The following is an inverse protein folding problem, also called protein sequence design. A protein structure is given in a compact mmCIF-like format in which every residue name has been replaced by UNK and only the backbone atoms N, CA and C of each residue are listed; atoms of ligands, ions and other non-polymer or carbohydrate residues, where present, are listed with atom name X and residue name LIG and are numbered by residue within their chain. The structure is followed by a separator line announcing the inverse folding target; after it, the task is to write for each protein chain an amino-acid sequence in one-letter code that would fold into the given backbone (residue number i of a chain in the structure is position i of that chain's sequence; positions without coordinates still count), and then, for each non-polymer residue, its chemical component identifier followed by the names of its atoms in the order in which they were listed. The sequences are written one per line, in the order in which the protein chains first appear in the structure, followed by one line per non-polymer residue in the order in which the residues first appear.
data_IF_510769600418
#
_entry.id   IF_510769600418
#
_cell.length_a   1.000
_cell.length_b   1.000
_cell.length_c   1.000
_cell.angle_alpha   90.00
_cell.angle_beta   90.00
_cell.angle_gamma   90.00
#
_symmetry.space_group_name_H-M   'P 1'
#
loop_
_entity.id
_entity.type
_entity.pdbx_description
1 polymer ?
#
# COMPACT_ATOMS: atom_id res chain seq x y z
N UNK A 1 -2.09 25.23 9.69
CA UNK A 1 -1.79 24.29 11.16
C UNK A 1 -3.48 24.13 11.21
N UNK A 2 -4.63 22.92 10.97
CA UNK A 2 -5.81 22.67 11.49
C UNK A 2 -5.21 22.29 13.13
N UNK A 3 -5.96 23.40 14.10
CA UNK A 3 -6.11 23.52 15.15
C UNK A 3 -7.26 21.94 15.69
N UNK A 4 -6.39 21.05 16.54
CA UNK A 4 -6.70 19.94 16.95
C UNK A 4 -6.58 19.79 18.42
N UNK A 5 -7.33 19.21 19.28
CA UNK A 5 -7.09 18.93 20.55
C UNK A 5 -7.44 17.00 20.85
N UNK A 6 -6.69 16.83 21.53
CA UNK A 6 -6.96 14.94 22.19
C UNK A 6 -6.73 14.81 23.57
N UNK A 7 -7.45 14.21 23.79
CA UNK A 7 -7.73 13.75 25.31
C UNK A 7 -7.51 11.96 25.05
N UNK A 8 -6.50 11.29 25.79
CA UNK A 8 -5.93 10.01 25.72
C UNK A 8 -6.03 9.41 27.02
N UNK A 9 -6.27 8.06 27.59
CA UNK A 9 -6.20 7.82 28.58
C UNK A 9 -6.19 6.07 28.28
N UNK A 10 -5.18 5.75 28.67
CA UNK A 10 -4.67 4.14 28.78
C UNK A 10 -4.06 4.07 30.09
N UNK A 11 -4.63 2.67 30.81
CA UNK A 11 -4.43 1.45 31.73
C UNK A 11 -3.84 0.34 31.19
N UNK A 12 -2.86 0.35 32.30
CA UNK A 12 -1.71 -0.70 32.37
C UNK A 12 -2.00 -1.50 34.02
N UNK A 13 -1.93 -2.84 33.69
CA UNK A 13 -1.79 -3.43 34.77
C UNK A 13 0.08 -3.78 35.50
N UNK A 14 0.81 -3.81 37.08
CA UNK A 14 1.47 -3.78 37.13
C UNK A 14 2.43 -5.09 36.23
N UNK A 15 2.07 -5.88 35.48
CA UNK A 15 2.81 -6.76 34.72
C UNK A 15 2.90 -6.27 33.21
N UNK A 16 2.46 -4.56 33.08
CA UNK A 16 2.71 -3.82 31.76
C UNK A 16 1.75 -4.58 30.87
N UNK A 17 1.03 -5.50 31.21
CA UNK A 17 -0.37 -5.05 30.14
C UNK A 17 -1.11 -4.20 30.13
N UNK A 18 -1.29 -3.60 28.26
CA UNK A 18 -2.62 -2.51 28.51
C UNK A 18 -3.90 -3.24 28.23
N UNK A 19 -4.89 -2.73 29.28
CA UNK A 19 -5.82 -3.58 30.22
C UNK A 19 -7.16 -2.39 29.45
N UNK A 20 -6.85 -1.44 29.20
CA UNK A 20 -7.88 -0.17 28.44
C UNK A 20 -7.70 0.49 28.10
N UNK A 21 -8.18 1.33 26.87
CA UNK A 21 -7.91 2.70 26.51
C UNK A 21 -8.52 3.71 25.75
N UNK A 22 -8.95 4.80 26.21
CA UNK A 22 -9.83 5.43 25.47
C UNK A 22 -9.00 7.03 24.65
N UNK A 23 -9.20 7.05 23.42
CA UNK A 23 -9.03 8.30 23.04
C UNK A 23 -9.89 8.96 22.46
N UNK A 24 -10.21 10.87 22.64
CA UNK A 24 -10.81 12.00 22.33
C UNK A 24 -10.06 12.64 21.65
N UNK A 25 -10.86 13.03 20.23
CA UNK A 25 -10.17 13.62 19.19
C UNK A 25 -11.07 14.68 18.84
N UNK A 26 -10.76 16.03 18.80
CA UNK A 26 -11.65 17.13 18.08
C UNK A 26 -10.63 17.87 17.16
N UNK A 27 -10.98 17.77 15.99
CA UNK A 27 -10.57 18.12 14.95
C UNK A 27 -11.07 19.10 13.91
N UNK A 28 -10.79 20.44 14.20
CA UNK A 28 -11.27 21.52 13.24
C UNK A 28 -11.34 21.21 11.81
N UNK A 29 -13.04 21.59 11.28
CA UNK A 29 -13.01 21.29 10.05
C UNK A 29 -12.89 22.48 9.00
N UNK A 30 -13.12 23.44 9.75
CA UNK A 30 -13.53 24.90 9.15
C UNK A 30 -14.42 24.96 8.85
N UNK A 31 -15.40 25.90 7.93
CA UNK A 31 -16.24 26.51 7.36
C UNK A 31 -17.46 25.22 7.16
N UNK A 32 -17.13 23.94 6.63
CA UNK A 32 -18.10 23.05 5.97
C UNK A 32 -17.18 21.57 6.84
N UNK A 33 -18.15 20.56 7.62
CA UNK A 33 -17.92 19.40 7.77
C UNK A 33 -16.49 18.69 7.05
N UNK A 34 -16.32 17.50 7.80
CA UNK A 34 -14.99 16.55 6.72
C UNK A 34 -13.55 17.16 7.45
N UNK A 35 -13.29 17.06 8.77
CA UNK A 35 -12.01 17.29 9.25
C UNK A 35 -11.66 15.30 9.38
N UNK A 36 -9.79 15.02 9.15
CA UNK A 36 -9.89 13.90 8.95
C UNK A 36 -9.71 13.14 10.59
N UNK A 37 -11.19 13.19 11.24
CA UNK A 37 -10.93 12.25 12.17
C UNK A 37 -10.83 10.44 12.23
N UNK A 38 -11.42 9.95 11.19
CA UNK A 38 -11.27 9.32 10.41
C UNK A 38 -10.33 8.28 10.63
N UNK A 39 -9.03 9.20 10.56
CA UNK A 39 -7.72 8.57 10.45
C UNK A 39 -7.36 8.70 11.93
N UNK A 40 -7.44 9.96 12.55
CA UNK A 40 -7.18 10.26 13.92
C UNK A 40 -7.85 9.15 14.87
N UNK A 41 -9.13 8.85 14.85
CA UNK A 41 -9.13 7.72 15.84
C UNK A 41 -9.47 6.45 15.35
N UNK A 42 -9.44 6.20 14.09
CA UNK A 42 -9.16 4.65 13.59
C UNK A 42 -7.69 4.04 13.75
N UNK A 43 -6.86 5.19 13.37
CA UNK A 43 -5.50 4.73 13.48
C UNK A 43 -4.28 4.64 14.64
N UNK A 44 -5.11 5.64 16.17
CA UNK A 44 -4.49 6.06 16.67
C UNK A 44 -3.74 4.70 17.79
N UNK A 45 -4.52 3.83 17.72
CA UNK A 45 -4.79 2.25 18.24
C UNK A 45 -4.15 0.98 17.46
N UNK A 46 -4.59 1.12 16.76
CA UNK A 46 -4.46 0.33 15.50
C UNK A 46 -2.99 -0.53 16.15
N UNK A 47 -1.83 -0.33 16.27
CA UNK A 47 -0.71 -0.90 16.36
C UNK A 47 -0.56 -1.91 17.86
N UNK A 48 -1.98 -1.73 18.68
CA UNK A 48 -1.59 -2.15 19.84
C UNK A 48 -2.76 -3.34 20.27
N UNK A 49 -2.40 -3.89 20.74
CA UNK A 49 -3.83 -5.21 21.33
C UNK A 49 -4.07 -5.10 22.64
N UNK A 50 -5.25 -4.41 22.69
CA UNK A 50 -6.18 -3.66 24.06
C UNK A 50 -7.63 -4.49 24.21
N UNK A 51 -7.41 -5.20 25.29
CA UNK A 51 -8.94 -5.74 25.40
C UNK A 51 -10.21 -4.83 25.78
N UNK A 52 -10.27 -3.31 25.88
CA UNK A 52 -11.04 -2.87 25.61
C UNK A 52 -10.62 -1.39 25.54
N UNK A 53 -10.73 -1.30 23.75
CA UNK A 53 -10.40 0.10 23.37
C UNK A 53 -11.97 0.90 22.93
N UNK A 54 -11.64 2.32 23.36
CA UNK A 54 -12.57 3.30 22.56
C UNK A 54 -12.09 4.16 21.81
N UNK A 55 -12.50 4.99 20.78
CA UNK A 55 -12.11 6.47 20.88
C UNK A 55 -13.25 6.85 20.21
N UNK A 56 -12.93 8.39 20.89
CA UNK A 56 -14.35 9.15 20.04
C UNK A 56 -13.54 10.18 18.69
N UNK A 57 -14.45 10.48 17.86
CA UNK A 57 -14.11 11.49 16.98
C UNK A 57 -14.86 13.07 16.50
N UNK A 58 -14.94 13.89 17.21
CA UNK A 58 -15.40 15.33 16.93
C UNK A 58 -14.95 16.08 15.56
N UNK A 59 -16.23 16.32 15.18
CA UNK A 59 -15.79 17.04 14.04
C UNK A 59 -16.36 18.80 14.01
N UNK A 60 -15.32 19.73 14.04
CA UNK A 60 -15.78 20.09 14.47
C UNK A 60 -15.57 21.86 13.41
N UNK A 61 -16.82 22.21 13.00
CA UNK A 61 -16.57 23.21 12.00
C UNK A 61 -16.77 24.60 13.12
N UNK A 62 -15.81 25.13 12.24
CA UNK A 62 -15.42 26.74 12.96
C UNK A 62 -15.21 27.88 11.79
N UNK A 63 -15.61 29.17 11.98
CA UNK A 63 -15.25 30.05 10.66
C UNK A 63 -14.20 30.71 10.47
N UNK A 64 -13.85 28.96 9.96
CA UNK A 64 -12.10 29.58 9.19
C UNK A 64 -12.10 28.55 7.93
N UNK A 65 -11.08 28.39 7.07
CA UNK A 65 -11.07 28.16 5.73
C UNK A 65 -11.22 26.29 6.02
N UNK A 66 -11.58 25.98 4.92
CA UNK A 66 -12.48 24.34 4.88
C UNK A 66 -10.57 23.51 5.39
N UNK A 67 -10.98 22.77 5.87
CA UNK A 67 -9.68 21.31 6.26
C UNK A 67 -9.84 20.34 5.05
N UNK A 68 -8.78 20.41 4.32
CA UNK A 68 -8.48 19.03 3.29
C UNK A 68 -7.54 18.22 3.69
N UNK A 69 -7.51 16.93 3.41
CA UNK A 69 -7.13 15.59 3.18
C UNK A 69 -5.26 16.35 2.92
N UNK A 70 -4.39 15.98 3.77
CA UNK A 70 -3.27 15.83 3.51
C UNK A 70 -2.45 14.33 4.06
N UNK A 71 -1.50 14.15 3.69
CA UNK A 71 -0.62 12.78 3.85
C UNK A 71 -0.84 11.87 5.03
N UNK A 72 -1.50 10.65 5.04
CA UNK A 72 -2.37 10.08 6.13
C UNK A 72 -3.27 10.83 6.53
N UNK A 73 -4.21 11.32 6.27
CA UNK A 73 -5.29 12.58 7.13
C UNK A 73 -5.69 12.10 8.60
N UNK A 74 -5.19 12.81 9.30
CA UNK A 74 -5.58 12.64 11.14
C UNK A 74 -4.71 11.69 11.65
N UNK A 75 -3.92 10.40 10.82
CA UNK A 75 -3.16 9.43 11.48
C UNK A 75 -2.07 9.90 11.68
N UNK A 76 -1.42 11.29 11.48
CA UNK A 76 -0.38 11.19 12.49
C UNK A 76 -0.32 11.86 13.67
N UNK A 77 -1.25 12.54 13.95
CA UNK A 77 -2.26 13.60 15.07
C UNK A 77 -2.61 13.07 16.08
N UNK A 78 -3.45 11.64 15.87
CA UNK A 78 -4.47 10.61 16.47
C UNK A 78 -2.86 9.52 16.90
N UNK A 79 -1.87 9.27 16.19
CA UNK A 79 -0.44 8.45 16.55
C UNK A 79 0.32 9.25 17.30
N UNK A 80 0.63 10.41 17.18
CA UNK A 80 1.36 11.65 18.25
C UNK A 80 0.65 11.78 19.90
N UNK A 81 -0.38 11.96 19.91
CA UNK A 81 -1.09 11.85 21.14
C UNK A 81 -1.42 10.43 22.13
N UNK A 82 -1.32 9.68 21.13
CA UNK A 82 -1.16 7.79 22.11
C UNK A 82 0.13 7.84 22.02
N UNK A 83 0.91 7.82 21.28
CA UNK A 83 2.39 7.67 21.72
C UNK A 83 3.16 8.71 22.45
N UNK A 84 2.40 9.47 22.69
CA UNK A 84 3.04 10.35 24.02
C UNK A 84 2.56 9.60 25.33
N UNK A 85 1.12 9.45 25.71
CA UNK A 85 0.44 8.81 26.85
C UNK A 85 1.51 7.47 27.26
N UNK A 86 1.92 6.52 25.54
CA UNK A 86 2.43 5.00 25.95
C UNK A 86 3.71 5.39 26.75
N UNK A 87 4.33 6.17 26.24
CA UNK A 87 5.75 6.85 27.01
C UNK A 87 5.12 7.23 28.34
N UNK A 88 4.70 7.79 28.57
CA UNK A 88 4.32 8.08 30.07
C UNK A 88 3.77 6.83 31.15
N UNK A 89 3.12 6.17 30.45
CA UNK A 89 3.01 4.86 31.28
C UNK A 89 4.00 3.96 31.16
N UNK A 90 5.06 3.75 30.47
CA UNK A 90 6.15 2.65 29.97
C UNK A 90 6.79 3.63 31.33
N UNK A 91 7.12 5.25 31.68
CA UNK A 91 8.07 5.62 32.93
C UNK A 91 7.73 5.44 33.60
N UNK A 92 6.23 5.59 34.17
CA UNK A 92 5.60 5.00 35.32
C UNK A 92 5.84 3.83 35.58
N UNK A 93 5.64 2.57 34.83
CA UNK A 93 5.87 1.38 35.13
C UNK A 93 7.52 1.09 35.02
N UNK A 94 8.61 1.78 34.71
CA UNK A 94 9.92 1.76 35.06
C UNK A 94 10.27 0.59 33.60
N UNK A 95 9.74 0.81 32.86
CA UNK A 95 9.73 0.01 31.74
C UNK A 95 10.00 0.36 30.19
N UNK A 96 11.16 0.09 29.31
CA UNK A 96 11.82 0.18 28.27
C UNK A 96 10.43 1.18 27.28
N UNK A 97 10.70 2.20 26.96
CA UNK A 97 9.29 2.13 25.95
C UNK A 97 8.91 1.12 24.73
N UNK A 98 9.92 0.49 23.94
CA UNK A 98 10.19 -0.14 22.81
C UNK A 98 9.51 -1.41 23.32
N UNK A 99 9.93 -1.89 24.78
CA UNK A 99 9.59 -3.12 25.38
C UNK A 99 8.13 -3.10 25.98
N UNK A 100 7.76 -2.03 26.35
CA UNK A 100 6.04 -1.83 26.52
C UNK A 100 5.71 -1.84 25.03
N UNK A 101 5.74 -1.48 24.16
CA UNK A 101 5.15 -1.55 23.03
C UNK A 101 5.27 -3.06 22.15
N UNK A 102 6.58 -3.42 22.57
CA UNK A 102 6.47 -4.89 22.02
C UNK A 102 5.24 -5.86 22.90
N UNK A 103 5.56 -5.92 24.22
CA UNK A 103 4.36 -6.42 24.66
C UNK A 103 3.20 -6.24 24.62
N UNK A 104 3.09 -5.48 24.07
CA UNK A 104 1.56 -4.86 23.65
C UNK A 104 0.75 -4.67 22.36
N UNK A 105 1.92 -5.44 21.66
CA UNK A 105 2.18 -4.78 20.17
C UNK A 105 0.93 -5.94 19.37
N UNK A 106 0.18 -5.37 18.62
CA UNK A 106 -0.91 -6.13 17.95
C UNK A 106 -0.30 -7.35 17.15
N UNK A 107 -1.10 -7.76 16.48
CA UNK A 107 -0.44 -9.96 16.28
C UNK A 107 -1.33 -10.15 15.37
N UNK A 108 -1.43 -11.13 14.22
CA UNK A 108 -2.50 -12.40 13.76
C UNK A 108 -3.83 -12.40 15.04
N UNK A 109 -4.74 -12.50 14.42
CA UNK A 109 -5.50 -12.41 15.33
C UNK A 109 -6.18 -11.30 16.50
N UNK A 110 -5.58 -10.11 16.03
CA UNK A 110 -5.79 -8.88 17.01
C UNK A 110 -7.04 -8.20 16.40
N UNK A 111 -8.30 -8.16 17.16
CA UNK A 111 -9.23 -7.48 17.02
C UNK A 111 -8.96 -5.93 17.51
N UNK A 112 -8.61 -4.97 15.82
CA UNK A 112 -7.93 -3.34 15.57
C UNK A 112 -9.59 -2.85 16.52
N UNK A 113 -9.34 -1.33 17.19
CA UNK A 113 -9.99 -0.77 17.08
C UNK A 113 -11.59 -0.42 16.52
N UNK A 114 -10.91 -0.04 15.39
CA UNK A 114 -11.38 0.32 14.07
C UNK A 114 -12.35 -0.87 13.19
N UNK A 115 -12.19 -1.81 13.82
CA UNK A 115 -13.04 -3.00 13.42
C UNK A 115 -12.36 -4.61 12.70
N UNK A 116 -11.70 -4.71 12.03
CA UNK A 116 -10.90 -5.73 11.63
C UNK A 116 -10.30 -6.47 12.30
N UNK A 117 -10.07 -8.03 12.35
CA UNK A 117 -9.49 -8.98 12.94
C UNK A 117 -7.91 -8.84 11.89
N UNK A 118 -6.29 -8.57 12.59
CA UNK A 118 -5.33 -8.57 11.69
C UNK A 118 -5.08 -10.10 11.21
N UNK A 119 -5.02 -10.40 10.01
CA UNK A 119 -4.50 -11.32 9.26
C UNK A 119 -2.32 -11.48 9.70
N UNK A 120 -1.77 -12.08 9.21
CA UNK A 120 -0.40 -12.01 9.16
C UNK A 120 0.31 -10.37 8.94
N UNK A 121 0.73 -10.17 9.59
CA UNK A 121 1.46 -8.42 9.59
C UNK A 121 2.73 -8.77 9.83
N UNK A 122 3.52 -7.71 10.03
CA UNK A 122 5.10 -7.81 10.70
C UNK A 122 5.05 -6.46 11.58
N UNK A 123 3.85 -6.33 12.14
CA UNK A 123 4.14 -4.88 13.60
C UNK A 123 5.26 -5.59 14.33
N UNK A 124 5.07 -6.67 15.08
CA UNK A 124 6.59 -7.24 15.67
C UNK A 124 7.49 -7.38 15.57
N UNK A 125 7.84 -7.50 14.13
CA UNK A 125 9.38 -7.84 13.66
C UNK A 125 10.14 -5.93 13.53
N UNK A 126 9.00 -5.03 13.12
CA UNK A 126 9.68 -3.82 13.01
C UNK A 126 10.17 -3.34 14.67
N UNK A 127 9.27 -3.80 16.03
CA UNK A 127 9.99 -3.15 17.01
C UNK A 127 11.28 -4.21 17.02
N UNK A 128 11.33 -5.44 16.99
CA UNK A 128 12.69 -6.31 17.59
C UNK A 128 13.64 -5.92 16.33
N UNK A 129 13.37 -5.44 15.56
CA UNK A 129 14.30 -4.59 14.24
C UNK A 129 14.91 -3.37 15.02
N UNK A 130 13.89 -2.51 15.76
CA UNK A 130 14.45 -0.90 16.07
C UNK A 130 15.22 -1.96 17.89
N UNK A 131 14.74 -2.92 18.60
CA UNK A 131 15.44 -3.39 19.67
C UNK A 131 16.62 -4.04 20.31
N UNK A 132 17.04 -4.37 18.19
CA UNK A 132 18.50 -5.17 17.39
C UNK A 132 19.43 -4.00 17.01
N UNK A 133 18.79 -2.97 16.74
CA UNK A 133 19.58 -2.26 15.75
C UNK A 133 20.48 -1.63 16.71
N UNK A 134 21.92 -0.99 16.67
CA UNK A 134 22.77 -0.61 16.96
C UNK A 134 22.64 0.88 17.24
N UNK A 135 21.17 1.55 16.89
CA UNK A 135 21.70 3.25 16.96
C UNK A 135 20.42 2.81 18.40
N UNK A 136 19.53 2.19 18.94
CA UNK A 136 18.77 1.90 20.02
C UNK A 136 20.12 1.58 21.34
N UNK A 137 20.65 0.91 20.84
CA UNK A 137 22.10 1.07 22.24
C UNK A 137 23.44 2.00 22.02
N UNK A 138 23.02 2.64 21.24
CA UNK A 138 24.32 4.23 21.16
C UNK A 138 23.77 4.66 22.25
N UNK A 139 25.01 5.36 22.89
CA UNK A 139 25.18 6.28 24.34
C UNK A 139 24.22 7.56 23.54
N UNK A 140 23.54 8.56 24.70
CA UNK A 140 23.17 9.80 24.60
C UNK A 140 24.42 10.85 25.28
N UNK A 141 24.90 11.95 24.08
CA UNK A 141 25.57 12.91 24.96
C UNK A 141 24.53 13.82 25.18
N UNK A 142 24.89 14.52 26.47
CA UNK A 142 24.79 15.64 27.19
C UNK A 142 23.61 16.58 26.37
N UNK A 143 22.23 16.83 27.11
CA UNK A 143 21.14 17.65 26.26
C UNK A 143 20.87 16.82 24.80
N UNK A 144 20.55 15.31 24.98
CA UNK A 144 20.56 14.46 23.83
C UNK A 144 18.73 13.95 24.42
N UNK A 145 18.12 13.95 24.09
CA UNK A 145 16.83 12.56 24.35
C UNK A 145 16.38 11.95 23.09
N UNK A 146 15.91 10.49 23.37
CA UNK A 146 15.50 9.63 22.34
C UNK A 146 14.49 9.36 22.80
N UNK A 147 13.16 9.68 21.42
CA UNK A 147 12.26 8.80 21.45
C UNK A 147 11.72 8.00 20.87
N UNK A 148 10.44 7.24 20.98
CA UNK A 148 10.41 5.97 20.12
C UNK A 148 8.86 6.56 19.27
N UNK A 149 8.21 5.59 18.74
CA UNK A 149 6.68 5.79 18.35
C UNK A 149 6.86 4.90 16.94
N UNK A 150 5.33 4.00 17.28
CA UNK A 150 4.86 3.21 16.44
C UNK A 150 3.44 4.28 15.42
N UNK A 151 3.62 3.71 14.09
CA UNK A 151 2.74 4.14 13.51
C UNK A 151 2.02 2.88 12.63
N UNK A 152 0.23 3.37 12.32
CA UNK A 152 -0.63 2.63 11.17
C UNK A 152 -0.93 3.34 10.25
N UNK A 153 -0.77 2.58 8.85
CA UNK A 153 -1.96 3.32 7.89
C UNK A 153 -2.34 2.35 7.25
N UNK A 154 -3.83 2.37 7.09
CA UNK A 154 -4.71 1.03 6.01
C UNK A 154 -3.81 1.64 4.47
N UNK A 155 -4.42 0.31 3.96
CA UNK A 155 -4.31 0.13 2.48
C UNK A 155 -6.16 0.57 2.44
N UNK A 156 -6.30 1.11 0.91
CA UNK A 156 -7.99 1.29 0.78
C UNK A 156 -8.15 0.71 -0.46
N UNK A 157 -9.03 -0.09 -0.85
CA UNK A 157 -9.22 -0.86 -2.60
C UNK A 157 -10.07 0.09 -3.22
N UNK A 158 -10.75 -0.57 -3.56
CA UNK A 158 -11.28 0.22 -4.85
C UNK A 158 -11.46 0.08 -6.24
N UNK A 159 -12.11 1.07 -7.08
CA UNK A 159 -12.33 1.11 -8.48
C UNK A 159 -11.72 1.12 -9.13
N UNK A 160 -10.73 0.21 -10.15
CA UNK A 160 -9.18 0.47 -10.85
C UNK A 160 -9.65 0.09 -12.32
N UNK A 161 -8.82 0.74 -13.59
CA UNK A 161 -9.17 0.42 -14.64
C UNK A 161 -7.63 0.71 -15.46
N UNK A 162 -7.17 -0.36 -16.29
CA UNK A 162 -5.59 -0.28 -17.02
C UNK A 162 -6.08 -0.71 -18.37
N UNK A 163 -5.55 -0.62 -19.06
CA UNK A 163 -5.30 -1.00 -20.60
C UNK A 163 -3.82 -0.98 -21.14
N UNK A 164 -3.20 -2.28 -22.01
CA UNK A 164 -1.94 -2.78 -22.03
C UNK A 164 -2.27 -2.81 -23.75
N UNK A 165 -1.24 -2.54 -24.29
CA UNK A 165 -1.28 -2.65 -25.95
C UNK A 165 -0.35 -2.71 -26.29
N UNK A 166 0.40 -3.56 -27.26
CA UNK A 166 1.54 -4.14 -27.65
C UNK A 166 1.39 -3.19 -29.36
N UNK A 167 2.54 -2.17 -29.43
CA UNK A 167 2.62 -1.73 -30.56
C UNK A 167 3.44 -2.68 -31.92
N UNK A 168 3.19 -2.20 -33.14
CA UNK A 168 3.95 -3.21 -34.03
C UNK A 168 5.47 -3.36 -33.60
N UNK A 169 6.49 -2.43 -33.04
CA UNK A 169 7.59 -2.86 -33.39
C UNK A 169 7.68 -3.28 -31.83
N UNK A 170 7.06 -3.76 -31.44
CA UNK A 170 6.88 -4.95 -30.03
C UNK A 170 6.92 -3.70 -28.56
N UNK A 171 6.92 -2.71 -28.41
CA UNK A 171 6.40 -1.77 -27.25
C UNK A 171 5.45 -1.97 -26.40
N UNK A 172 5.32 -2.05 -25.75
CA UNK A 172 3.89 -1.91 -24.83
C UNK A 172 4.09 -0.18 -24.30
N UNK A 173 2.57 -0.14 -24.20
CA UNK A 173 1.56 1.14 -23.83
C UNK A 173 0.59 0.72 -22.98
N UNK A 174 0.81 1.04 -21.44
CA UNK A 174 0.27 0.67 -20.24
C UNK A 174 -0.94 2.30 -20.18
N UNK A 175 -1.87 2.19 -20.15
CA UNK A 175 -2.77 3.39 -19.74
C UNK A 175 -4.11 3.18 -18.54
N UNK A 176 -3.60 4.12 -17.50
CA UNK A 176 -3.96 3.88 -16.38
C UNK A 176 -4.97 5.03 -15.80
N UNK A 177 -6.07 5.31 -15.48
CA UNK A 177 -6.32 6.12 -15.07
C UNK A 177 -5.69 6.75 -13.67
N UNK A 178 -5.23 6.55 -13.01
CA UNK A 178 -4.44 7.12 -11.44
C UNK A 178 -2.89 7.79 -12.35
N UNK A 179 -3.32 8.99 -11.29
CA UNK A 179 -2.06 10.11 -11.52
C UNK A 179 -0.55 9.62 -11.03
N UNK A 180 0.40 9.84 -11.29
CA UNK A 180 1.63 9.14 -11.17
C UNK A 180 1.85 10.28 -9.37
N UNK A 181 1.92 9.15 -8.76
CA UNK A 181 1.86 9.32 -6.89
C UNK A 181 2.97 8.86 -6.40
N UNK A 182 4.13 9.44 -5.53
CA UNK A 182 4.96 8.86 -5.28
C UNK A 182 5.71 7.76 -6.65
N UNK A 183 6.15 8.30 -7.58
CA UNK A 183 6.94 7.15 -8.29
C UNK A 183 5.52 6.07 -9.44
N UNK A 184 4.32 5.67 -8.81
CA UNK A 184 3.77 4.45 -9.37
C UNK A 184 3.93 4.59 -10.87
N UNK A 185 4.00 5.33 -12.21
CA UNK A 185 4.30 5.06 -13.26
C UNK A 185 5.41 4.21 -13.08
N UNK A 186 6.52 3.97 -12.99
CA UNK A 186 7.93 3.37 -12.79
C UNK A 186 7.78 1.94 -12.12
N UNK A 187 6.72 1.93 -11.08
CA UNK A 187 6.44 0.37 -10.58
C UNK A 187 5.68 -0.20 -11.82
N UNK A 188 4.06 0.68 -12.06
CA UNK A 188 3.46 -0.14 -13.31
C UNK A 188 4.37 -0.37 -14.53
N UNK A 189 5.10 -0.05 -14.62
CA UNK A 189 6.22 -0.09 -15.94
C UNK A 189 7.05 -1.42 -15.54
N UNK A 190 7.68 -1.66 -14.37
CA UNK A 190 8.55 -2.29 -13.77
C UNK A 190 7.76 -4.16 -13.60
N UNK A 191 6.41 -3.84 -13.37
CA UNK A 191 5.61 -4.82 -13.00
C UNK A 191 4.89 -5.67 -14.39
N UNK A 192 4.45 -4.63 -15.76
CA UNK A 192 4.16 -5.22 -16.82
C UNK A 192 5.63 -5.58 -17.60
N UNK A 193 6.84 -4.68 -17.52
CA UNK A 193 7.73 -5.88 -17.79
C UNK A 193 8.33 -7.15 -17.30
N UNK A 194 8.38 -6.98 -15.87
CA UNK A 194 8.49 -8.73 -15.22
C UNK A 194 7.88 -9.65 -15.87
N UNK A 195 6.07 -9.57 -16.01
CA UNK A 195 5.47 -9.86 -16.24
C UNK A 195 5.46 -10.46 -17.58
N UNK A 196 5.78 -10.05 -18.71
CA UNK A 196 6.17 -9.79 -20.05
C UNK A 196 7.63 -10.53 -19.89
N UNK A 197 8.59 -10.62 -19.12
CA UNK A 197 9.66 -10.96 -19.40
C UNK A 197 10.49 -9.63 -20.18
N UNK A 198 10.24 -9.13 -20.62
CA UNK A 198 10.97 -7.51 -21.33
C UNK A 198 11.81 -6.89 -20.70
N UNK A 199 12.38 -6.16 -21.02
CA UNK A 199 13.05 -4.66 -21.09
C UNK A 199 12.49 -4.02 -20.34
N UNK A 200 12.22 -2.33 -19.44
CA UNK A 200 11.55 -2.01 -18.77
C UNK A 200 11.45 -0.87 -19.31
N UNK A 201 12.67 -0.67 -20.19
CA UNK A 201 12.67 0.44 -21.27
C UNK A 201 11.88 0.05 -22.42
N UNK A 202 11.41 -0.95 -22.83
CA UNK A 202 10.29 -1.12 -23.97
C UNK A 202 8.72 -0.45 -23.15
N UNK A 203 8.68 -0.48 -22.35
CA UNK A 203 6.70 -0.58 -21.17
C UNK A 203 6.87 1.00 -21.42
N UNK A 204 6.25 1.50 -21.94
CA UNK A 204 5.37 3.46 -21.79
C UNK A 204 4.09 3.78 -20.70
N UNK A 205 4.25 3.92 -19.75
CA UNK A 205 2.50 4.55 -18.81
C UNK A 205 2.11 5.98 -18.85
N UNK A 206 1.49 5.75 -19.71
CA UNK A 206 0.62 6.90 -19.79
C UNK A 206 -0.60 7.26 -18.78
N UNK A 207 -0.89 7.92 -18.52
CA UNK A 207 -2.10 8.87 -17.65
C UNK A 207 -3.65 9.32 -18.10
N UNK A 208 -4.54 8.15 -18.55
CA UNK A 208 -5.10 8.33 -19.43
C UNK A 208 -6.36 9.58 -19.48
N UNK A 209 -7.07 10.05 -20.23
CA UNK A 209 -8.45 10.66 -20.36
C UNK A 209 -9.40 9.95 -19.34
N UNK A 210 -10.11 10.52 -18.13
CA UNK A 210 -11.24 10.10 -18.11
C UNK A 210 -12.20 9.74 -18.84
N UNK A 211 -12.23 10.16 -20.11
CA UNK A 211 -13.14 10.07 -20.96
C UNK A 211 -13.07 8.55 -22.13
N UNK A 212 -11.86 8.17 -21.67
CA UNK A 212 -11.11 7.39 -22.80
C UNK A 212 -10.87 6.10 -22.10
N UNK A 213 -10.57 6.26 -21.08
CA UNK A 213 -10.04 5.15 -20.20
C UNK A 213 -11.08 5.05 -18.69
N UNK A 214 -11.62 3.57 -18.52
CA UNK A 214 -12.32 2.89 -17.38
C UNK A 214 -12.19 3.48 -15.76
N UNK A 215 -13.50 4.07 -15.44
CA UNK A 215 -13.74 4.18 -13.78
C UNK A 215 -11.80 4.17 -13.16
N UNK A 216 -11.38 4.55 -12.20
CA UNK A 216 -10.82 4.72 -11.44
C UNK A 216 -11.25 5.56 -10.27
N UNK A 217 -10.67 5.00 -8.78
CA UNK A 217 -11.51 6.03 -7.81
C UNK A 217 -10.34 6.79 -7.48
N UNK A 218 -10.44 7.48 -6.50
CA UNK A 218 -10.01 8.92 -5.52
C UNK A 218 -8.28 8.55 -5.62
N UNK A 219 -7.54 9.34 -5.81
CA UNK A 219 -5.89 8.89 -4.66
C UNK A 219 -6.01 9.02 -3.52
N UNK A 220 -6.32 8.33 -2.95
CA UNK A 220 -5.86 8.41 -1.21
C UNK A 220 -5.85 6.94 -0.64
N UNK A 221 -5.85 7.07 0.64
CA UNK A 221 -5.77 5.60 1.87
C UNK A 221 -4.49 4.84 1.20
N UNK A 222 -3.44 5.37 0.20
CA UNK A 222 -2.42 4.15 -0.23
C UNK A 222 -2.84 3.65 -1.16
N UNK A 223 -4.00 3.43 -1.84
CA UNK A 223 -4.52 2.57 -2.83
C UNK A 223 -3.86 2.37 -4.04
N UNK A 224 -3.45 3.50 -5.01
CA UNK A 224 -3.12 4.14 -6.33
C UNK A 224 -1.97 2.66 -6.43
N UNK A 225 -0.75 2.60 -6.06
CA UNK A 225 -0.01 1.72 -6.57
C UNK A 225 -0.62 0.18 -6.81
N UNK A 226 -1.53 -0.09 -5.32
CA UNK A 226 -2.02 -1.43 -4.82
C UNK A 226 -3.03 -1.53 -5.96
N UNK A 227 -4.15 -0.85 -6.22
CA UNK A 227 -5.12 -1.35 -7.56
C UNK A 227 -4.52 -1.27 -8.49
N UNK A 228 -3.64 -0.36 -8.80
CA UNK A 228 -3.19 -0.38 -10.51
C UNK A 228 -2.71 -1.49 -10.76
N UNK A 229 -1.43 -1.87 -9.63
CA UNK A 229 -0.65 -3.09 -10.27
C UNK A 229 -1.74 -4.23 -10.27
N UNK A 230 -2.58 -4.31 -9.47
CA UNK A 230 -3.66 -5.31 -10.01
C UNK A 230 -4.20 -5.59 -11.32
N UNK A 231 -5.14 -4.37 -11.26
CA UNK A 231 -5.71 -4.35 -12.49
C UNK A 231 -4.86 -4.57 -13.81
N UNK A 232 -3.38 -4.06 -13.71
CA UNK A 232 -2.26 -4.11 -14.86
C UNK A 232 -1.95 -5.59 -15.35
N UNK A 233 -1.59 -6.25 -13.81
CA UNK A 233 -1.70 -7.40 -13.77
C UNK A 233 -2.80 -8.58 -14.46
N UNK A 234 -3.79 -8.10 -14.10
CA UNK A 234 -4.65 -9.29 -14.72
C UNK A 234 -4.90 -8.34 -16.25
N UNK A 235 -5.01 -7.24 -16.81
CA UNK A 235 -4.80 -6.73 -18.38
C UNK A 235 -3.33 -7.36 -19.02
N UNK A 236 -2.31 -7.49 -18.59
CA UNK A 236 -1.20 -8.13 -19.17
C UNK A 236 -0.99 -9.34 -19.09
N UNK A 237 -1.91 -10.24 -18.03
CA UNK A 237 -1.98 -11.67 -18.54
C UNK A 237 -2.89 -12.06 -19.26
N UNK A 238 -3.69 -11.36 -20.00
CA UNK A 238 -5.01 -11.14 -20.86
C UNK A 238 -3.55 -11.10 -21.92
N UNK A 239 -3.02 -10.38 -22.07
CA UNK A 239 -2.27 -9.73 -23.40
C UNK A 239 -1.19 -10.98 -23.65
N UNK A 240 -1.15 -11.40 -22.52
CA UNK A 240 0.23 -12.94 -22.77
C UNK A 240 -1.21 -14.04 -23.00
N UNK A 241 -2.03 -14.48 -23.31
CA UNK A 241 -3.00 -14.97 -23.53
C UNK A 241 -3.20 -14.86 -24.95
N UNK A 242 -3.35 -13.51 -25.24
CA UNK A 242 -3.44 -13.73 -26.70
C UNK A 242 -2.02 -13.46 -27.48
N UNK A 243 -1.34 -13.11 -26.70
CA UNK A 243 0.18 -13.55 -27.55
C UNK A 243 0.47 -14.68 -27.86
N UNK A 244 -0.11 -16.36 -26.92
CA UNK A 244 -0.12 -17.42 -26.70
C UNK A 244 -0.96 -17.80 -28.10
N UNK A 245 -2.13 -17.46 -27.86
CA UNK A 245 -3.24 -17.77 -29.17
C UNK A 245 -3.18 -17.30 -30.86
N UNK A 246 -1.90 -16.28 -30.71
CA UNK A 246 -1.18 -15.52 -32.11
C UNK A 246 -0.01 -16.78 -32.39
N UNK A 247 0.56 -17.11 -31.32
CA UNK A 247 1.54 -18.26 -31.46
C UNK A 247 0.96 -19.49 -32.24
N UNK A 248 0.41 -19.52 -31.32
CA UNK A 248 -0.82 -21.42 -31.77
C UNK A 248 -1.01 -21.13 -32.96
N UNK A 249 -1.33 -19.64 -33.44
CA UNK A 249 -2.06 -19.66 -35.05
C UNK A 249 -0.72 -19.73 -35.88
N UNK A 250 0.78 -19.09 -36.21
CA UNK A 250 1.69 -19.43 -36.55
C UNK A 250 2.12 -20.47 -36.49
N UNK A 251 2.17 -21.40 -35.17
CA UNK A 251 2.64 -22.74 -35.30
C UNK A 251 1.96 -24.03 -35.87
N UNK A 252 0.30 -23.67 -35.69
CA UNK A 252 -0.64 -24.52 -36.01
C UNK A 252 -0.73 -25.62 -34.99
N UNK A 253 -0.59 -25.29 -33.49
CA UNK A 253 -0.38 -26.12 -32.51
C UNK A 253 -2.08 -25.47 -31.43
N UNK A 254 -2.34 -26.44 -30.71
CA UNK A 254 -3.21 -26.16 -29.55
C UNK A 254 -2.35 -24.62 -28.68
N UNK A 255 -3.12 -23.93 -27.99
CA UNK A 255 -2.73 -22.68 -27.16
C UNK A 255 -1.99 -23.45 -25.91
N UNK A 256 -2.86 -24.56 -25.40
CA UNK A 256 -1.99 -24.97 -24.18
C UNK A 256 -0.83 -25.96 -24.42
N UNK A 257 -0.57 -26.47 -25.21
CA UNK A 257 0.71 -26.54 -25.66
C UNK A 257 1.85 -25.31 -25.84
N UNK A 258 1.51 -24.36 -25.42
CA UNK A 258 2.13 -22.98 -25.26
C UNK A 258 2.73 -22.14 -23.98
N UNK A 259 3.91 -22.26 -23.50
CA UNK A 259 4.22 -21.15 -22.54
C UNK A 259 4.48 -19.98 -22.96
N UNK A 260 4.95 -18.74 -21.93
CA UNK A 260 5.45 -17.47 -21.90
C UNK A 260 6.30 -17.66 -20.97
N UNK A 261 7.72 -17.27 -21.67
CA UNK A 261 8.48 -17.44 -20.93
C UNK A 261 9.43 -16.22 -21.15
N UNK A 262 10.19 -15.35 -20.58
CA UNK A 262 11.11 -14.28 -20.91
C UNK A 262 11.28 -14.19 -22.44
N UNK A 263 9.97 -13.40 -22.27
CA UNK A 263 9.58 -12.19 -23.54
C UNK A 263 9.44 -13.31 -24.63
N UNK A 264 9.28 -14.43 -24.91
CA UNK A 264 8.82 -15.38 -25.72
C UNK A 264 7.85 -16.20 -25.58
N UNK A 265 6.90 -16.91 -26.56
CA UNK A 265 5.78 -17.49 -26.64
C UNK A 265 7.24 -18.84 -27.20
N UNK A 266 6.91 -20.20 -26.20
CA UNK A 266 7.46 -21.23 -26.29
C UNK A 266 6.68 -22.54 -26.86
N UNK A 267 6.85 -23.40 -27.72
CA UNK A 267 6.29 -24.88 -27.18
C UNK A 267 6.91 -25.44 -26.49
N UNK A 268 5.35 -26.57 -25.81
CA UNK A 268 5.55 -26.99 -24.61
C UNK A 268 4.91 -28.23 -24.82
N UNK A 269 5.55 -29.27 -24.12
CA UNK A 269 5.32 -30.44 -23.81
C UNK A 269 5.59 -31.57 -25.04
N UNK A 270 4.71 -32.20 -26.18
CA UNK A 270 4.92 -33.03 -27.06
C UNK A 270 5.30 -31.93 -28.15
N UNK A 271 5.25 -30.66 -28.07
CA UNK A 271 5.46 -30.00 -29.13
C UNK A 271 7.22 -29.14 -28.36
N UNK A 272 7.68 -29.46 -27.59
CA UNK A 272 8.90 -28.46 -26.84
C UNK A 272 10.22 -29.39 -28.15
N UNK A 273 10.87 -27.61 -28.58
CA UNK A 273 11.53 -28.01 -29.29
C UNK A 273 11.28 -28.34 -31.08
N UNK A 274 9.93 -28.50 -31.28
CA UNK A 274 9.33 -28.95 -33.08
C UNK A 274 9.51 -27.06 -33.85
N UNK A 275 9.78 -26.33 -32.73
CA UNK A 275 9.50 -24.64 -33.35
C UNK A 275 10.21 -24.02 -32.79
N UNK A 276 10.68 -22.99 -33.25
CA UNK A 276 11.62 -21.71 -33.08
C UNK A 276 10.81 -21.19 -32.31
N UNK A 277 10.95 -20.47 -30.65
CA UNK A 277 10.19 -19.59 -29.81
C UNK A 277 9.83 -18.35 -30.77
N UNK A 278 8.96 -17.81 -30.39
CA UNK A 278 8.46 -16.40 -31.07
C UNK A 278 8.80 -15.27 -29.87
N UNK A 279 9.49 -14.27 -29.96
CA UNK A 279 9.83 -12.88 -29.46
C UNK A 279 8.41 -12.23 -29.98
N UNK A 280 8.03 -11.28 -28.22
CA UNK A 280 6.90 -10.16 -28.34
C UNK A 280 7.18 -9.43 -29.83
N UNK A 281 8.28 -9.27 -30.44
CA UNK A 281 8.59 -8.31 -31.91
C UNK A 281 8.32 -9.27 -32.31
N UNK A 282 8.44 -10.59 -32.77
CA UNK A 282 7.99 -11.20 -33.78
C UNK A 282 6.57 -12.00 -33.50
N UNK A 283 6.25 -11.84 -32.86
CA UNK A 283 4.64 -11.82 -32.77
C UNK A 283 3.58 -10.54 -32.77
N UNK A 284 4.17 -9.35 -32.75
CA UNK A 284 4.26 -8.16 -32.80
C UNK A 284 3.52 -7.83 -34.83
N UNK A 285 4.86 -7.96 -35.35
CA UNK A 285 5.20 -8.45 -36.44
C UNK A 285 3.90 -8.76 -37.26
N UNK A 286 3.43 -10.14 -36.81
CA UNK A 286 2.50 -11.16 -37.49
C UNK A 286 1.04 -10.65 -37.03
N UNK A 287 0.66 -9.61 -36.11
CA UNK A 287 -0.54 -9.40 -35.57
C UNK A 287 -1.55 -9.14 -36.92
N UNK A 288 -1.40 -8.46 -37.40
CA UNK A 288 -2.31 -8.53 -38.95
C UNK A 288 -2.96 -10.02 -39.29
N UNK A 289 -2.43 -10.91 -39.63
CA UNK A 289 -2.53 -12.16 -40.38
C UNK A 289 -2.64 -13.04 -39.40
N UNK A 290 -2.65 -12.65 -37.99
CA UNK A 290 -3.20 -13.49 -37.18
C UNK A 290 -4.38 -13.08 -35.57
N UNK A 291 -4.79 -12.11 -36.01
CA UNK A 291 -6.05 -11.78 -35.70
C UNK A 291 -6.35 -10.20 -35.29
N UNK A 292 -5.21 -9.35 -35.94
CA UNK A 292 -5.10 -7.87 -35.78
C UNK A 292 -4.30 -7.08 -34.74
N UNK A 293 -4.56 -6.23 -33.46
CA UNK A 293 -3.78 -5.41 -32.79
C UNK A 293 -3.89 -6.47 -31.50
N UNK A 294 -3.29 -6.35 -30.80
CA UNK A 294 -3.10 -7.13 -29.69
C UNK A 294 -2.88 -5.77 -28.36
N UNK A 295 -3.98 -6.09 -27.95
CA UNK A 295 -3.89 -5.41 -26.62
C UNK A 295 -5.34 -6.04 -25.59
N UNK A 296 -5.29 -5.35 -24.11
CA UNK A 296 -6.71 -5.56 -22.93
C UNK A 296 -6.72 -4.97 -22.37
N UNK A 297 -7.85 -4.62 -21.78
CA UNK A 297 -8.13 -3.82 -20.36
C UNK A 297 -9.27 -4.38 -19.75
N UNK A 298 -8.53 -4.38 -18.30
CA UNK A 298 -9.46 -4.55 -17.65
C UNK A 298 -10.00 -3.39 -16.29
N UNK A 299 -10.77 -4.08 -15.56
CA UNK A 299 -11.16 -3.10 -14.63
C UNK A 299 -11.32 -3.98 -13.38
N UNK A 300 -10.95 -3.62 -12.47
CA UNK A 300 -10.95 -4.71 -10.60
C UNK A 300 -12.10 -3.38 -9.62
N UNK A 301 -12.27 -4.16 -8.53
CA UNK A 301 -13.22 -3.30 -7.68
C UNK A 301 -12.57 -4.82 -6.41
N UNK A 302 -11.30 -3.56 -6.24
CA UNK A 302 -10.43 -4.43 -4.50
C UNK A 302 -10.89 -4.04 -3.47
N UNK A 303 -10.92 -5.42 -2.87
CA UNK A 303 -11.02 -4.35 -1.05
C UNK A 303 -9.32 -4.59 -1.18
N UNK A 304 -9.59 -3.74 -0.16
CA UNK A 304 -8.02 -3.10 0.46
C UNK A 304 -6.88 -4.42 0.70
N UNK A 305 -5.58 -3.78 0.56
CA UNK A 305 -4.36 -5.26 1.41
C UNK A 305 -4.93 -4.36 2.90
N UNK A 306 -3.53 -5.82 3.63
CA UNK A 306 -4.10 -5.12 5.16
C UNK A 306 -2.63 -3.77 5.13
N UNK A 307 -3.16 -3.13 6.35
CA UNK A 307 -2.58 -2.11 6.39
C UNK A 307 -0.96 -2.30 7.27
N UNK A 308 -0.03 -1.02 6.61
CA UNK A 308 1.30 -0.97 6.80
C UNK A 308 1.61 -0.78 8.53
N UNK A 309 2.65 -1.04 9.15
CA UNK A 309 2.99 -0.34 10.26
C UNK A 309 4.63 -0.44 10.11
N UNK A 310 4.81 0.82 11.19
CA UNK A 310 6.37 1.60 11.17
C UNK A 310 6.32 1.73 12.58
N UNK A 311 8.09 1.31 13.06
CA UNK A 311 8.35 1.49 14.34
C UNK A 311 9.86 2.45 14.32
N UNK A 312 9.69 3.95 15.16
CA UNK A 312 10.61 4.73 15.12
C UNK A 312 11.42 4.92 16.12
N UNK A 313 12.80 5.30 15.84
CA UNK A 313 13.61 5.67 17.08
C UNK A 313 14.21 7.16 16.23
N UNK A 314 14.18 8.29 17.01
CA UNK A 314 14.50 9.52 16.90
C UNK A 314 15.65 10.28 18.34
N UNK A 315 16.26 10.85 17.77
CA UNK A 315 17.18 11.26 18.76
C UNK A 315 17.13 12.62 18.28
N UNK A 316 17.43 13.35 19.44
CA UNK A 316 16.92 15.00 19.51
C UNK A 316 18.02 15.44 20.60
N UNK A 317 18.61 16.49 19.99
CA UNK A 317 19.57 17.44 20.62
C UNK A 317 18.76 19.06 20.48
N UNK A 318 19.40 19.30 22.28
CA UNK A 318 18.81 21.15 22.04
C UNK A 318 20.15 21.83 22.93
N UNK A 319 20.50 22.60 22.06
CA UNK A 319 21.59 23.64 22.08
C UNK A 319 21.41 24.82 23.31
#
# INVERSE_FOLDING_TARGET
PSASNSKDTTGANNDANMTAAQGTFYLQAGAFPGAPIRGAAGCCLAPYDIPNAHTFGYDVVSNRSKVAAYRAPGAPIGAYAVECVLDEVAEALKMCPLEFRLKNAAKEGTKAVHGPTYPVMGYVETLEACLSHPHYKAPLKKLQGRGYASGFWFNAGGESSAQVNITEDGNVVVTTGHPDIGGSRASIANITAELLGINVNRVSVLIGDTATIGFSNLTGGSRVLFASALVVTESTNQVIDILKDRASKIWNIDKEAIEWENGEARPAGDNAGKFKPLTLVELAEQATPTGGPIGAGHQVNTVGAEGGFATHICDVEVD
#
